data_IF_202286224369
#
_entry.id   IF_202286224369
#
_cell.length_a   1.000
_cell.length_b   1.000
_cell.length_c   1.000
_cell.angle_alpha   90.00
_cell.angle_beta   90.00
_cell.angle_gamma   90.00
#
_symmetry.space_group_name_H-M   'P 1'
#
loop_
_entity.id
_entity.type
_entity.pdbx_description
1 polymer ?
#
# COMPACT_ATOMS: atom_id res chain seq x y z
N UNK A 1 62.25 -10.11 30.62
CA UNK A 1 60.77 -11.21 30.09
C UNK A 1 59.49 -10.63 30.36
N UNK A 2 58.64 -9.66 30.30
CA UNK A 2 57.74 -9.71 29.55
C UNK A 2 56.18 -9.60 30.40
N UNK A 3 55.64 -8.55 30.93
CA UNK A 3 54.75 -8.88 32.01
C UNK A 3 53.61 -8.74 30.50
N UNK A 4 52.35 -9.48 31.04
CA UNK A 4 51.04 -9.41 30.21
C UNK A 4 50.17 -8.10 30.31
N UNK A 5 49.52 -7.77 29.26
CA UNK A 5 48.46 -7.03 29.91
C UNK A 5 47.14 -7.47 29.27
N UNK A 6 46.09 -7.85 29.61
CA UNK A 6 44.90 -8.47 29.08
C UNK A 6 44.29 -6.82 28.47
N UNK A 7 44.05 -7.21 26.92
CA UNK A 7 42.88 -6.14 26.35
C UNK A 7 41.88 -6.56 26.60
N UNK A 8 41.35 -5.10 26.91
CA UNK A 8 39.86 -4.57 27.01
C UNK A 8 39.47 -4.94 25.69
N UNK A 9 38.81 -5.73 25.18
CA UNK A 9 37.59 -5.87 24.22
C UNK A 9 36.92 -4.76 24.81
N UNK A 10 36.11 -3.20 24.25
CA UNK A 10 35.61 -2.61 24.19
C UNK A 10 34.51 -3.19 23.21
N UNK A 11 33.42 -3.88 23.84
CA UNK A 11 32.12 -4.34 22.61
C UNK A 11 30.92 -2.91 22.47
N UNK A 12 31.93 -1.99 21.73
CA UNK A 12 31.02 -0.95 21.02
C UNK A 12 29.67 -1.83 20.84
N UNK A 13 28.40 -1.14 21.05
CA UNK A 13 27.15 -1.34 20.48
C UNK A 13 26.54 -0.94 19.20
N UNK A 14 26.31 -2.05 18.72
CA UNK A 14 26.21 -1.75 16.98
C UNK A 14 25.11 -0.42 17.17
N UNK A 15 25.44 0.20 16.91
CA UNK A 15 24.48 1.65 16.66
C UNK A 15 23.64 1.08 15.41
N UNK A 16 21.89 0.73 15.95
CA UNK A 16 21.21 0.86 14.72
C UNK A 16 21.26 1.88 14.22
N UNK A 17 22.10 1.58 12.61
CA UNK A 17 21.75 2.80 11.39
C UNK A 17 20.34 3.27 11.50
N UNK A 18 19.87 4.34 11.73
CA UNK A 18 18.62 5.00 11.49
C UNK A 18 18.90 5.89 10.97
N UNK A 19 18.52 4.61 9.13
CA UNK A 19 18.41 5.90 8.29
C UNK A 19 18.27 6.60 7.76
N UNK A 20 19.04 8.11 7.37
CA UNK A 20 18.71 9.11 7.04
C UNK A 20 17.54 9.36 5.95
N UNK A 21 17.16 10.32 5.74
CA UNK A 21 16.08 10.43 4.17
C UNK A 21 17.22 10.50 3.45
N UNK A 22 17.00 9.71 2.38
CA UNK A 22 17.32 9.99 1.57
C UNK A 22 17.44 11.59 0.76
N UNK A 23 18.54 12.04 -0.09
CA UNK A 23 18.45 13.36 -0.85
C UNK A 23 17.11 13.53 -2.02
N UNK A 24 16.39 14.90 -1.66
CA UNK A 24 15.27 14.53 -2.49
C UNK A 24 16.14 14.47 -4.09
N UNK A 25 15.14 13.69 -4.93
CA UNK A 25 15.15 13.53 -6.20
C UNK A 25 16.22 12.01 -6.12
N UNK A 26 16.30 11.80 -5.52
CA UNK A 26 17.22 10.74 -5.37
C UNK A 26 16.42 9.26 -5.89
N UNK A 27 17.35 8.32 -6.94
CA UNK A 27 16.43 7.54 -7.77
C UNK A 27 16.66 6.17 -7.18
N UNK A 28 15.86 4.96 -7.04
CA UNK A 28 15.86 3.49 -7.06
C UNK A 28 14.99 2.62 -8.20
N UNK A 29 15.42 1.68 -8.22
CA UNK A 29 14.36 0.88 -9.32
C UNK A 29 14.07 0.01 -8.11
N UNK A 30 12.88 -0.40 -8.24
CA UNK A 30 11.96 -1.26 -7.56
C UNK A 30 11.05 -2.50 -8.77
N UNK A 31 12.01 -3.57 -8.42
CA UNK A 31 11.30 -4.87 -8.84
C UNK A 31 10.19 -5.22 -8.66
N UNK A 32 8.85 -5.74 -8.77
CA UNK A 32 8.10 -6.50 -7.78
C UNK A 32 7.61 -7.48 -8.33
N UNK A 33 7.04 -8.89 -7.40
CA UNK A 33 6.13 -10.10 -8.13
C UNK A 33 4.54 -9.92 -6.66
N UNK A 34 3.75 -9.61 -7.82
CA UNK A 34 2.67 -9.93 -6.91
C UNK A 34 1.88 -11.39 -7.57
N UNK A 35 1.60 -11.67 -6.52
CA UNK A 35 1.02 -13.50 -6.73
C UNK A 35 0.22 -13.61 -6.37
N UNK A 36 -1.34 -13.66 -6.90
CA UNK A 36 -2.39 -14.76 -6.28
C UNK A 36 -2.43 -16.17 -6.49
N UNK A 37 -2.51 -16.70 -5.58
CA UNK A 37 -3.43 -17.98 -5.67
C UNK A 37 -4.53 -18.28 -5.12
N UNK A 38 -5.49 -18.86 -5.72
CA UNK A 38 -6.97 -19.31 -4.98
C UNK A 38 -7.40 -20.22 -5.67
N UNK A 39 -7.82 -20.98 -4.34
CA UNK A 39 -9.02 -22.25 -4.89
C UNK A 39 -10.16 -22.42 -4.04
N UNK A 40 -11.13 -22.20 -4.50
CA UNK A 40 -12.34 -22.01 -4.44
C UNK A 40 -13.63 -23.04 -4.97
N UNK A 41 -14.37 -23.38 -3.99
CA UNK A 41 -15.75 -23.86 -4.59
C UNK A 41 -16.53 -23.22 -4.07
N UNK A 42 -18.00 -22.88 -4.75
CA UNK A 42 -19.10 -21.75 -4.59
C UNK A 42 -20.18 -22.24 -5.18
N UNK A 43 -21.54 -22.35 -5.02
CA UNK A 43 -22.55 -22.88 -5.11
C UNK A 43 -23.43 -21.18 -6.25
N UNK A 44 -23.51 -21.51 -7.28
CA UNK A 44 -23.71 -20.53 -8.14
C UNK A 44 -25.40 -20.75 -8.25
N UNK A 45 -25.85 -19.88 -7.55
CA UNK A 45 -27.71 -20.26 -7.63
C UNK A 45 -27.85 -21.76 -6.78
N UNK A 46 -29.35 -21.97 -7.46
CA UNK A 46 -29.29 -23.55 -6.14
C UNK A 46 -28.80 -24.71 -7.33
N UNK A 47 -28.43 -24.56 -8.35
CA UNK A 47 -28.55 -25.85 -9.34
C UNK A 47 -26.95 -25.82 -10.58
N UNK A 48 -26.20 -24.83 -9.78
CA UNK A 48 -24.68 -24.68 -10.22
C UNK A 48 -23.41 -24.86 -9.45
N UNK A 49 -22.97 -25.38 -8.99
CA UNK A 49 -21.55 -25.79 -8.09
C UNK A 49 -20.48 -25.63 -9.23
N UNK A 50 -19.79 -24.38 -8.55
CA UNK A 50 -18.47 -24.01 -9.50
C UNK A 50 -17.53 -24.23 -8.67
N UNK A 51 -16.25 -24.44 -8.86
CA UNK A 51 -14.98 -25.01 -8.44
C UNK A 51 -13.81 -24.07 -9.35
N UNK A 52 -12.95 -23.35 -8.45
CA UNK A 52 -12.29 -22.22 -9.15
C UNK A 52 -10.77 -22.68 -8.49
N UNK A 53 -9.64 -22.74 -9.12
CA UNK A 53 -8.08 -22.69 -9.33
C UNK A 53 -7.72 -21.12 -10.53
N UNK A 54 -7.34 -20.65 -9.53
CA UNK A 54 -6.52 -19.11 -9.81
C UNK A 54 -5.33 -19.33 -9.64
N UNK A 55 -4.32 -18.68 -10.36
CA UNK A 55 -2.86 -18.63 -10.27
C UNK A 55 -2.90 -17.74 -11.26
N UNK A 56 -2.73 -16.38 -10.89
CA UNK A 56 -2.12 -15.02 -11.66
C UNK A 56 -0.82 -14.43 -10.95
N UNK A 57 -0.14 -14.11 -11.67
CA UNK A 57 1.32 -13.29 -11.52
C UNK A 57 1.43 -11.84 -12.28
N UNK A 58 1.31 -10.62 -11.61
CA UNK A 58 1.65 -9.60 -11.85
C UNK A 58 3.33 -9.12 -11.57
N UNK A 59 3.74 -8.94 -12.49
CA UNK A 59 5.85 -8.56 -12.72
C UNK A 59 5.39 -6.70 -12.86
N UNK A 60 6.34 -6.08 -11.66
CA UNK A 60 6.45 -4.77 -12.48
C UNK A 60 7.84 -4.04 -12.38
N UNK A 61 7.95 -3.48 -12.83
CA UNK A 61 9.32 -2.99 -12.45
C UNK A 61 9.59 -1.00 -12.71
N UNK A 62 9.88 -0.74 -11.77
CA UNK A 62 9.46 0.77 -11.30
C UNK A 62 10.57 1.72 -10.81
N UNK A 63 10.70 2.88 -11.77
CA UNK A 63 11.81 3.75 -11.20
C UNK A 63 11.06 4.51 -10.13
N UNK A 64 11.31 4.79 -9.25
CA UNK A 64 11.13 5.59 -8.09
C UNK A 64 12.16 6.97 -7.93
N UNK A 65 11.69 7.78 -7.77
CA UNK A 65 12.44 9.07 -7.23
C UNK A 65 11.71 9.41 -5.41
N UNK A 66 12.73 9.95 -5.03
CA UNK A 66 12.58 10.51 -3.51
C UNK A 66 12.21 11.86 -4.10
N UNK A 67 10.53 12.36 -3.22
CA UNK A 67 10.19 13.49 -2.74
C UNK A 67 11.08 14.00 -1.08
N UNK A 68 10.71 15.17 -1.19
CA UNK A 68 10.70 15.83 -0.02
C UNK A 68 10.82 15.20 0.92
N UNK A 69 10.92 15.38 2.56
CA UNK A 69 10.47 14.93 4.08
C UNK A 69 9.37 16.13 4.05
N UNK A 70 7.91 15.56 3.76
CA UNK A 70 6.41 15.71 4.28
C UNK A 70 6.06 15.50 6.02
N UNK A 71 5.26 16.16 6.48
CA UNK A 71 5.04 15.69 7.46
C UNK A 71 3.93 14.49 7.46
N UNK A 72 3.47 14.07 6.56
CA UNK A 72 2.16 13.11 6.44
C UNK A 72 2.42 12.35 5.04
N UNK A 73 2.10 11.09 5.39
CA UNK A 73 2.34 9.89 3.51
C UNK A 73 0.96 10.30 2.95
N UNK A 74 1.37 9.48 2.00
CA UNK A 74 0.23 9.71 0.60
C UNK A 74 -1.53 9.65 1.39
N UNK A 75 -1.73 9.29 2.34
CA UNK A 75 -3.09 9.06 3.13
C UNK A 75 -3.65 10.34 3.56
N UNK A 76 -2.58 11.15 3.73
CA UNK A 76 -2.73 12.47 4.88
C UNK A 76 -2.52 12.42 5.97
N UNK A 77 -2.86 13.52 6.50
CA UNK A 77 -2.62 13.00 8.44
C UNK A 77 -4.01 12.12 8.74
N UNK A 78 -3.35 11.47 10.01
CA UNK A 78 -4.26 10.11 10.03
C UNK A 78 -5.53 11.44 11.57
N UNK A 79 -6.11 10.09 11.53
CA UNK A 79 -7.77 10.68 12.30
C UNK A 79 -7.01 11.33 13.93
N UNK A 80 -6.34 10.83 14.40
CA UNK A 80 -5.54 11.20 15.48
C UNK A 80 -4.76 12.68 16.10
N UNK A 81 -3.97 12.93 14.19
CA UNK A 81 -3.39 13.72 13.92
C UNK A 81 -4.22 14.82 13.65
N UNK A 82 -5.39 14.93 12.84
CA UNK A 82 -6.45 15.65 12.85
C UNK A 82 -7.32 15.91 13.91
N UNK A 83 -7.38 14.94 14.81
CA UNK A 83 -7.61 15.67 16.02
C UNK A 83 -7.05 16.85 16.89
N UNK A 84 -5.94 16.29 16.73
CA UNK A 84 -4.55 17.10 17.33
C UNK A 84 -4.77 18.51 16.88
N UNK A 85 -4.61 18.70 15.39
CA UNK A 85 -4.47 20.00 14.30
C UNK A 85 -6.04 20.99 15.41
N UNK A 86 -6.95 19.81 15.50
CA UNK A 86 -8.62 20.64 15.94
C UNK A 86 -8.75 20.93 16.83
N UNK A 87 -7.54 20.66 18.16
CA UNK A 87 -7.82 20.48 19.39
C UNK A 87 -7.05 22.15 19.16
N UNK A 88 -7.91 23.31 19.47
CA UNK A 88 -7.94 24.34 19.98
C UNK A 88 -6.84 24.41 20.94
N UNK A 89 -5.50 25.38 20.68
CA UNK A 89 -4.53 25.66 21.47
C UNK A 89 -4.95 25.51 23.15
N UNK A 90 -5.06 25.38 23.99
CA UNK A 90 -5.40 25.31 25.50
C UNK A 90 -5.11 26.90 26.18
N UNK A 91 -3.91 27.07 25.28
CA UNK A 91 -3.30 29.28 25.39
C UNK A 91 -5.02 29.78 25.02
N UNK A 92 -5.11 29.28 23.59
CA UNK A 92 -6.18 30.36 22.96
C UNK A 92 -7.46 30.13 23.45
N UNK A 93 -7.95 28.76 24.22
CA UNK A 93 -9.26 28.35 24.79
C UNK A 93 -8.79 29.12 26.19
N UNK A 94 -7.97 29.16 26.74
CA UNK A 94 -7.81 29.97 27.95
C UNK A 94 -8.09 31.62 27.77
N UNK A 95 -7.68 32.01 26.54
CA UNK A 95 -7.69 33.74 26.86
C UNK A 95 -8.91 33.62 26.10
N UNK A 96 -9.68 32.47 25.50
CA UNK A 96 -11.36 33.45 24.95
C UNK A 96 -12.10 33.59 26.38
N UNK A 97 -11.50 32.77 27.09
CA UNK A 97 -12.40 32.87 28.30
C UNK A 97 -12.27 34.06 29.29
N UNK A 98 -10.83 34.20 28.85
CA UNK A 98 -10.48 35.70 29.84
C UNK A 98 -11.15 37.04 29.12
N UNK A 99 -10.96 36.79 27.57
CA UNK A 99 -11.96 37.73 27.04
C UNK A 99 -13.72 37.88 26.82
N UNK A 100 -13.94 37.01 27.08
CA UNK A 100 -15.47 36.49 27.85
C UNK A 100 -15.79 37.31 28.79
N UNK A 101 -14.62 36.92 30.04
CA UNK A 101 -14.80 37.58 31.22
C UNK A 101 -14.80 39.29 31.58
N UNK A 102 -14.19 39.66 30.69
CA UNK A 102 -13.84 41.04 30.73
C UNK A 102 -14.93 41.58 29.68
N UNK A 103 -16.08 41.19 29.21
CA UNK A 103 -17.24 41.54 28.78
C UNK A 103 -17.41 43.44 28.40
N UNK A 104 -16.38 43.59 27.64
CA UNK A 104 -16.50 44.79 26.72
C UNK A 104 -15.75 45.79 27.43
N UNK A 105 -15.54 45.95 28.85
CA UNK A 105 -14.31 46.42 29.20
C UNK A 105 -12.87 46.97 28.73
N UNK A 106 -13.04 48.26 28.18
CA UNK A 106 -11.35 48.40 27.33
C UNK A 106 -10.08 48.44 28.21
N UNK A 107 -10.33 48.41 29.23
CA UNK A 107 -9.17 48.63 30.40
C UNK A 107 -8.47 47.14 30.74
N UNK A 108 -9.97 46.27 30.67
CA UNK A 108 -9.67 44.67 30.78
C UNK A 108 -9.18 43.86 29.45
N UNK A 109 -9.29 44.93 28.33
CA UNK A 109 -9.04 44.42 27.24
C UNK A 109 -7.55 44.77 26.45
N UNK A 110 -7.40 45.74 27.07
CA UNK A 110 -5.92 46.21 26.71
C UNK A 110 -4.85 45.05 27.41
N UNK A 111 -5.41 44.93 29.07
CA UNK A 111 -4.44 44.44 30.01
C UNK A 111 -3.92 42.82 29.38
N UNK A 112 -5.23 42.04 28.81
CA UNK A 112 -5.17 41.16 28.51
C UNK A 112 -4.89 40.51 26.71
N UNK A 113 -4.78 42.25 26.08
CA UNK A 113 -3.64 42.07 25.02
C UNK A 113 -2.27 42.12 25.07
N UNK A 114 -1.97 43.16 26.31
CA UNK A 114 -0.58 43.26 26.56
C UNK A 114 -0.27 41.45 27.22
N UNK A 115 -0.66 41.12 27.77
CA UNK A 115 -0.25 39.34 28.26
C UNK A 115 -0.30 38.83 26.95
N UNK A 116 -1.04 38.86 25.86
CA UNK A 116 -0.99 38.12 24.71
C UNK A 116 0.54 38.38 24.61
N UNK A 117 0.91 39.88 24.04
CA UNK A 117 2.31 39.93 23.25
C UNK A 117 3.36 40.01 24.00
N UNK A 118 3.12 39.73 25.45
CA UNK A 118 4.13 39.49 26.39
C UNK A 118 4.31 37.37 26.32
N UNK A 119 3.30 36.59 26.01
CA UNK A 119 3.12 35.26 26.14
C UNK A 119 3.73 34.81 24.62
N UNK A 120 5.13 33.84 24.70
CA UNK A 120 5.66 33.49 23.18
C UNK A 120 4.81 32.29 23.19
N UNK A 121 3.76 32.82 22.01
CA UNK A 121 2.83 31.48 21.59
C UNK A 121 3.92 30.90 20.91
N UNK A 122 5.20 30.25 20.91
CA UNK A 122 5.43 29.17 20.30
C UNK A 122 3.82 28.26 20.35
N UNK A 123 3.54 28.04 19.23
CA UNK A 123 2.93 26.50 19.13
C UNK A 123 3.78 25.35 19.95
N UNK A 124 2.90 25.07 20.90
CA UNK A 124 3.54 23.92 21.38
C UNK A 124 3.91 23.05 19.70
N UNK A 125 5.08 22.43 19.90
CA UNK A 125 5.65 21.35 18.93
C UNK A 125 4.75 20.18 19.50
N UNK A 126 3.26 20.04 19.26
CA UNK A 126 2.99 19.00 18.72
C UNK A 126 3.78 18.20 18.02
N UNK A 127 5.05 17.89 18.48
CA UNK A 127 5.22 16.14 18.11
C UNK A 127 4.96 16.05 16.42
N UNK A 128 5.48 16.62 15.71
CA UNK A 128 5.23 16.15 14.27
C UNK A 128 5.70 15.40 13.92
N UNK A 129 4.78 14.37 14.67
CA UNK A 129 5.11 12.95 14.27
C UNK A 129 5.01 12.62 12.56
N UNK A 130 5.61 12.62 11.90
CA UNK A 130 5.38 12.32 10.84
C UNK A 130 6.66 13.10 9.81
N UNK A 131 7.93 12.43 10.06
CA UNK A 131 9.09 12.81 8.95
C UNK A 131 9.01 11.90 8.01
N UNK A 132 7.73 12.09 6.87
CA UNK A 132 7.91 10.87 6.10
C UNK A 132 8.53 10.86 4.47
N UNK A 133 9.45 10.53 3.91
CA UNK A 133 9.32 10.29 2.64
C UNK A 133 8.68 9.41 1.60
N UNK A 134 8.29 10.26 0.46
CA UNK A 134 7.87 9.33 -0.11
C UNK A 134 8.42 9.39 -1.50
N UNK A 135 8.55 8.20 -2.11
CA UNK A 135 9.41 7.74 -2.88
C UNK A 135 8.20 7.38 -4.34
N UNK A 136 8.03 8.17 -4.87
CA UNK A 136 6.97 8.51 -6.43
C UNK A 136 7.78 6.99 -7.22
N UNK A 137 6.71 6.62 -8.26
CA UNK A 137 6.77 5.71 -9.44
C UNK A 137 6.80 7.00 -10.76
N UNK A 138 8.30 7.09 -11.14
CA UNK A 138 8.55 8.15 -12.30
C UNK A 138 7.79 7.54 -13.88
N UNK A 139 7.97 5.96 -13.40
CA UNK A 139 7.46 5.12 -14.60
C UNK A 139 7.64 3.51 -14.25
N UNK A 140 6.81 2.80 -14.82
CA UNK A 140 5.90 1.60 -14.42
C UNK A 140 6.26 0.71 -15.65
N UNK A 141 6.87 -0.41 -16.14
CA UNK A 141 6.36 -1.40 -16.47
C UNK A 141 6.20 -2.56 -16.21
N UNK A 142 5.78 -3.43 -16.95
CA UNK A 142 5.55 -5.50 -16.71
C UNK A 142 4.82 -6.09 -17.30
N UNK A 143 4.75 -7.64 -16.98
CA UNK A 143 3.93 -8.37 -17.18
C UNK A 143 2.35 -9.25 -16.60
N UNK A 144 1.26 -9.14 -17.04
CA UNK A 144 0.70 -9.87 -16.14
C UNK A 144 0.33 -11.31 -16.83
N UNK A 145 0.18 -12.30 -15.97
CA UNK A 145 0.16 -13.72 -16.28
C UNK A 145 -1.37 -14.22 -15.82
N UNK A 146 -2.03 -14.52 -16.46
CA UNK A 146 -2.79 -15.74 -15.70
C UNK A 146 -2.89 -17.64 -16.20
N UNK A 147 -3.44 -17.79 -15.22
CA UNK A 147 -3.50 -19.18 -15.64
C UNK A 147 -4.71 -20.26 -14.74
N UNK A 148 -5.65 -19.39 -15.30
CA UNK A 148 -7.04 -19.77 -14.22
C UNK A 148 -8.04 -20.83 -14.87
N UNK A 149 -8.84 -21.86 -13.99
CA UNK A 149 -9.52 -22.96 -14.26
C UNK A 149 -10.93 -22.58 -13.73
N UNK A 150 -11.85 -22.67 -14.25
CA UNK A 150 -13.10 -22.86 -13.64
C UNK A 150 -13.40 -23.93 -14.21
N UNK A 151 -14.59 -24.74 -13.12
CA UNK A 151 -15.07 -26.01 -13.64
C UNK A 151 -16.81 -25.55 -12.75
N UNK A 152 -17.44 -25.60 -13.70
CA UNK A 152 -19.16 -25.38 -13.08
C UNK A 152 -19.69 -27.15 -13.57
N UNK A 153 -20.06 -27.59 -12.54
CA UNK A 153 -21.09 -28.61 -12.91
C UNK A 153 -23.39 -28.00 -12.95
N UNK A 154 -23.47 -28.01 -13.64
CA UNK A 154 -24.69 -27.79 -13.92
C UNK A 154 -25.57 -28.19 -13.98
N UNK A 155 -26.56 -28.35 -13.51
CA UNK A 155 -28.02 -29.01 -13.51
C UNK A 155 -29.25 -28.27 -13.94
N UNK A 156 -30.08 -27.70 -15.34
CA UNK A 156 -30.68 -27.32 -15.73
C UNK A 156 -32.08 -28.02 -15.26
N UNK A 157 -32.35 -29.00 -15.09
CA UNK A 157 -33.86 -29.06 -14.29
C UNK A 157 -33.95 -30.75 -15.02
N UNK A 158 -34.68 -31.69 -14.80
CA UNK A 158 -34.97 -32.91 -15.56
C UNK A 158 -34.08 -33.96 -15.32
N UNK A 159 -33.41 -34.51 -16.19
CA UNK A 159 -32.33 -35.21 -16.24
C UNK A 159 -31.27 -34.54 -17.69
N UNK A 160 -31.34 -33.26 -17.69
CA UNK A 160 -30.73 -31.87 -18.34
C UNK A 160 -29.83 -31.72 -17.45
N UNK A 161 -28.42 -32.09 -17.85
CA UNK A 161 -26.76 -31.42 -17.14
C UNK A 161 -26.03 -31.48 -18.53
N UNK A 162 -24.82 -30.32 -17.59
CA UNK A 162 -23.74 -29.77 -18.38
C UNK A 162 -22.68 -29.68 -17.67
N UNK A 163 -21.50 -29.73 -17.78
CA UNK A 163 -20.30 -29.71 -17.41
C UNK A 163 -19.53 -28.00 -18.25
N UNK A 164 -19.06 -27.34 -17.54
CA UNK A 164 -18.29 -26.24 -18.61
C UNK A 164 -17.04 -26.60 -17.61
N UNK A 165 -15.64 -26.33 -18.66
CA UNK A 165 -14.75 -26.32 -17.96
C UNK A 165 -14.05 -25.06 -18.97
N UNK A 166 -13.75 -24.09 -18.04
CA UNK A 166 -13.10 -22.51 -18.54
C UNK A 166 -12.05 -22.53 -18.28
N UNK A 167 -10.79 -22.29 -19.04
CA UNK A 167 -9.50 -21.68 -18.61
C UNK A 167 -9.37 -20.76 -19.24
N UNK A 168 -8.87 -19.52 -18.31
CA UNK A 168 -7.81 -18.28 -18.70
C UNK A 168 -6.80 -18.46 -18.77
N UNK A 169 -6.10 -18.43 -20.27
CA UNK A 169 -4.19 -18.57 -20.02
C UNK A 169 -3.90 -17.20 -20.81
N UNK A 170 -3.12 -16.91 -20.62
CA UNK A 170 -2.39 -15.62 -20.92
C UNK A 170 -1.05 -15.08 -20.41
N UNK A 171 -0.34 -14.47 -21.54
CA UNK A 171 0.54 -12.96 -20.40
C UNK A 171 0.11 -11.65 -21.59
N UNK A 172 0.59 -10.75 -20.87
CA UNK A 172 -0.30 -9.41 -21.49
C UNK A 172 0.66 -8.78 -21.04
N UNK A 173 1.70 -7.78 -21.76
CA UNK A 173 2.21 -6.75 -21.28
C UNK A 173 2.26 -5.49 -20.74
N UNK A 174 2.45 -4.83 -19.91
CA UNK A 174 2.05 -3.51 -19.55
C UNK A 174 3.69 -2.48 -20.06
N UNK A 175 3.18 -1.91 -20.88
CA UNK A 175 4.27 -1.13 -21.63
C UNK A 175 5.31 0.31 -20.78
N UNK A 176 5.72 0.02 -20.53
CA UNK A 176 6.18 1.65 -20.10
C UNK A 176 5.73 3.08 -20.64
N UNK A 177 5.05 3.98 -19.70
CA UNK A 177 3.87 5.01 -19.84
C UNK A 177 4.44 6.50 -19.31
N UNK A 178 5.83 5.93 -18.39
CA UNK A 178 6.06 7.56 -17.51
C UNK A 178 4.96 7.50 -16.79
N UNK A 179 4.90 8.81 -16.34
CA UNK A 179 3.96 9.43 -15.46
C UNK A 179 2.45 9.05 -16.11
N UNK A 180 1.92 9.08 -17.20
CA UNK A 180 0.68 8.96 -18.04
C UNK A 180 0.18 6.81 -18.23
N UNK A 181 1.79 6.30 -17.89
CA UNK A 181 1.24 4.84 -17.47
C UNK A 181 0.81 4.64 -16.34
N UNK A 182 1.04 3.40 -16.13
CA UNK A 182 1.00 2.60 -15.01
C UNK A 182 1.73 2.63 -13.62
N UNK A 183 1.41 3.47 -12.72
CA UNK A 183 2.19 3.76 -11.62
C UNK A 183 2.35 2.34 -10.46
N UNK A 184 2.57 1.68 -10.49
CA UNK A 184 2.70 0.23 -9.50
C UNK A 184 3.03 0.15 -8.46
N UNK A 185 4.41 1.12 -7.80
CA UNK A 185 4.52 1.01 -6.43
C UNK A 185 4.73 2.30 -6.14
N UNK A 186 4.17 2.40 -4.82
CA UNK A 186 4.76 3.65 -3.53
C UNK A 186 5.48 3.42 -2.78
N UNK A 187 6.19 3.96 -1.99
CA UNK A 187 7.18 3.81 -0.93
C UNK A 187 7.02 4.74 0.14
N UNK A 188 6.48 4.53 1.25
CA UNK A 188 6.69 5.23 2.32
C UNK A 188 7.33 5.04 3.48
N UNK A 189 8.23 5.99 3.64
CA UNK A 189 9.25 5.91 4.90
C UNK A 189 9.44 6.68 5.94
N UNK A 190 8.24 5.97 6.94
CA UNK A 190 8.40 7.15 8.25
C UNK A 190 9.97 6.71 9.11
N UNK A 191 10.47 8.02 8.95
CA UNK A 191 11.79 8.38 9.73
C UNK A 191 11.73 8.19 11.02
N UNK A 192 10.58 8.59 11.62
CA UNK A 192 10.26 8.88 12.89
C UNK A 192 10.19 7.54 13.79
N UNK A 193 9.20 6.40 12.63
CA UNK A 193 8.96 5.23 13.42
C UNK A 193 10.18 4.24 13.22
N UNK A 194 10.86 4.85 11.86
CA UNK A 194 12.00 3.88 11.25
C UNK A 194 11.17 2.43 10.82
N UNK A 195 10.35 2.77 9.87
CA UNK A 195 9.32 1.91 9.24
C UNK A 195 9.03 2.33 7.77
N UNK A 196 8.42 1.15 6.79
CA UNK A 196 8.41 1.82 5.87
C UNK A 196 6.95 0.86 5.07
N UNK A 197 6.12 2.08 4.24
CA UNK A 197 5.14 1.19 3.60
C UNK A 197 5.10 1.27 2.63
N UNK A 198 4.47 0.13 1.64
CA UNK A 198 4.56 -0.43 0.62
C UNK A 198 3.59 0.09 -0.24
N UNK A 199 2.46 0.77 -0.86
CA UNK A 199 1.45 1.03 -1.84
C UNK A 199 1.59 -0.06 -3.13
N UNK A 200 0.89 -1.10 -2.95
CA UNK A 200 0.80 -1.51 -4.36
C UNK A 200 -0.43 -0.81 -5.11
N UNK A 201 -0.16 -0.60 -6.43
CA UNK A 201 -1.20 -0.36 -7.40
C UNK A 201 -1.54 -1.26 -8.78
N UNK A 202 -2.80 -1.91 -8.67
CA UNK A 202 -2.86 -2.66 -9.38
C UNK A 202 -2.80 -2.30 -10.92
N UNK A 203 -2.34 -2.87 -11.69
CA UNK A 203 -2.93 -2.62 -13.35
C UNK A 203 -4.00 -2.31 -13.72
N UNK A 204 -4.42 -1.95 -14.66
CA UNK A 204 -5.77 -2.28 -15.39
C UNK A 204 -5.99 -3.59 -15.55
N UNK A 205 -7.18 -4.08 -15.42
CA UNK A 205 -7.73 -5.77 -16.12
C UNK A 205 -7.23 -5.62 -17.74
N UNK A 206 -6.23 -6.64 -18.31
CA UNK A 206 -5.72 -6.69 -19.14
C UNK A 206 -6.53 -7.81 -20.43
N UNK A 207 -6.77 -7.82 -21.22
CA UNK A 207 -7.66 -8.59 -22.35
C UNK A 207 -7.02 -10.35 -22.19
N UNK A 208 -7.72 -11.46 -21.94
CA UNK A 208 -6.59 -12.47 -21.97
C UNK A 208 -7.65 -13.73 -22.83
N UNK A 209 -7.08 -14.38 -23.01
CA UNK A 209 -7.69 -15.70 -23.50
C UNK A 209 -8.33 -16.31 -22.88
N UNK A 210 -9.96 -16.65 -23.30
CA UNK A 210 -10.63 -17.51 -22.46
C UNK A 210 -11.33 -18.82 -23.38
N UNK A 211 -10.62 -19.80 -23.31
CA UNK A 211 -11.34 -20.94 -24.10
C UNK A 211 -12.45 -21.62 -22.54
N UNK A 212 -14.25 -21.60 -23.05
CA UNK A 212 -14.88 -22.75 -22.41
C UNK A 212 -15.33 -23.59 -23.68
N UNK A 213 -14.94 -24.86 -22.76
CA UNK A 213 -15.67 -26.40 -23.29
C UNK A 213 -16.31 -26.84 -22.40
N UNK A 214 -18.03 -27.04 -23.25
CA UNK A 214 -18.69 -27.35 -22.42
C UNK A 214 -18.94 -29.11 -22.73
N UNK A 215 -19.67 -30.10 -21.81
CA UNK A 215 -19.97 -31.52 -22.33
C UNK A 215 -21.66 -31.82 -21.64
N UNK A 216 -21.84 -32.87 -22.33
CA UNK A 216 -22.95 -33.05 -21.82
C UNK A 216 -24.16 -32.25 -22.96
N UNK A 217 -25.47 -32.21 -22.50
CA UNK A 217 -26.44 -31.56 -23.63
C UNK A 217 -26.16 -30.17 -23.82
N UNK A 218 -25.37 -29.53 -23.57
CA UNK A 218 -24.69 -27.76 -24.35
C UNK A 218 -23.12 -28.57 -24.80
N UNK A 219 -23.12 -29.37 -25.23
CA UNK A 219 -21.82 -30.05 -25.69
C UNK A 219 -21.29 -28.35 -26.75
N UNK A 220 -19.85 -28.40 -27.00
CA UNK A 220 -19.22 -26.90 -27.47
C UNK A 220 -18.40 -26.58 -26.87
N UNK A 221 -17.58 -25.81 -27.65
CA UNK A 221 -16.56 -25.03 -27.26
C UNK A 221 -16.56 -23.33 -28.00
N UNK A 222 -16.48 -22.62 -26.97
CA UNK A 222 -16.41 -21.16 -27.16
C UNK A 222 -15.14 -20.54 -26.36
N UNK A 223 -14.64 -19.85 -27.46
CA UNK A 223 -13.96 -18.80 -27.15
C UNK A 223 -13.88 -17.09 -27.21
N UNK A 224 -13.39 -16.00 -26.10
CA UNK A 224 -13.53 -15.20 -26.14
C UNK A 224 -12.36 -14.16 -25.34
N UNK A 225 -12.23 -13.19 -24.97
CA UNK A 225 -11.04 -12.14 -24.44
C UNK A 225 -11.67 -11.44 -23.61
N UNK A 226 -12.50 -11.82 -22.05
CA UNK A 226 -12.31 -11.16 -20.73
C UNK A 226 -11.06 -10.45 -20.40
N UNK A 227 -11.73 -9.05 -19.93
CA UNK A 227 -10.35 -8.17 -19.41
C UNK A 227 -10.21 -8.99 -17.82
N UNK A 228 -9.04 -9.18 -16.94
CA UNK A 228 -8.67 -9.91 -16.25
C UNK A 228 -7.26 -9.07 -14.99
N UNK A 229 -7.71 -8.79 -14.45
CA UNK A 229 -7.01 -8.19 -13.22
C UNK A 229 -6.21 -8.97 -12.37
N UNK A 230 -5.48 -9.36 -11.50
CA UNK A 230 -4.84 -9.48 -10.13
C UNK A 230 -5.52 -9.97 -9.43
N UNK A 231 -5.95 -9.17 -9.01
CA UNK A 231 -7.47 -8.84 -7.82
C UNK A 231 -8.98 -8.84 -8.69
N UNK A 232 -9.87 -9.67 -7.86
CA UNK A 232 -11.55 -8.93 -8.09
C UNK A 232 -11.73 -8.09 -7.69
N UNK A 233 -11.10 -7.71 -6.83
CA UNK A 233 -11.45 -6.59 -5.65
C UNK A 233 -10.29 -5.53 -5.52
N UNK A 234 -9.96 -4.50 -5.78
CA UNK A 234 -9.07 -3.60 -5.72
C UNK A 234 -8.93 -2.78 -4.13
N UNK A 235 -7.88 -3.65 -3.29
CA UNK A 235 -7.64 -3.17 -1.88
C UNK A 235 -6.87 -1.95 -1.79
N UNK A 236 -7.13 -1.03 -1.36
CA UNK A 236 -6.33 0.55 -1.78
C UNK A 236 -4.80 -0.04 -0.07
N UNK A 237 -5.26 -1.02 0.78
CA UNK A 237 -4.56 -1.01 1.93
C UNK A 237 -3.14 -1.15 1.57
N UNK A 238 -1.98 -0.27 2.27
CA UNK A 238 -0.63 -0.21 2.24
C UNK A 238 -0.32 -1.68 2.50
N UNK A 239 0.77 -2.45 2.17
CA UNK A 239 1.31 -3.76 2.74
C UNK A 239 2.75 -2.98 3.53
N UNK A 240 2.64 -3.44 5.13
CA UNK A 240 3.70 -3.24 5.81
C UNK A 240 2.90 -2.97 7.21
N UNK A 241 3.28 -2.25 7.93
CA UNK A 241 4.75 -1.58 7.96
C UNK A 241 5.95 -3.01 8.28
N UNK A 242 6.82 -2.33 7.52
CA UNK A 242 8.18 -3.38 7.50
C UNK A 242 9.46 -2.28 7.79
N UNK A 243 9.98 -3.25 9.32
CA UNK A 243 10.92 -2.23 9.77
C UNK A 243 12.21 -1.81 9.40
N UNK A 244 12.55 -0.78 9.50
CA UNK A 244 13.52 -0.27 8.61
C UNK A 244 13.35 0.82 7.87
N UNK A 245 14.27 1.01 6.71
CA UNK A 245 14.08 1.91 5.86
C UNK A 245 13.81 1.30 4.36
N UNK A 246 13.74 2.38 3.92
CA UNK A 246 13.68 1.67 2.04
C UNK A 246 14.80 0.06 1.82
N UNK A 247 13.78 -1.15 1.69
CA UNK A 247 15.26 -2.21 1.46
C UNK A 247 14.16 -3.66 0.38
N UNK A 248 14.86 -4.60 0.00
CA UNK A 248 14.12 -5.49 -0.54
C UNK A 248 13.33 -6.30 0.30
N UNK A 249 12.14 -7.07 0.11
CA UNK A 249 11.16 -8.02 1.06
C UNK A 249 10.21 -8.82 0.71
N UNK A 250 9.30 -9.30 1.37
CA UNK A 250 8.39 -10.08 0.90
C UNK A 250 7.30 -9.99 1.69
N UNK A 251 5.62 -9.92 1.42
CA UNK A 251 4.87 -9.98 2.47
C UNK A 251 3.81 -10.86 1.85
N UNK A 252 3.12 -11.64 2.67
CA UNK A 252 1.94 -12.63 2.00
C UNK A 252 0.82 -11.79 3.15
N UNK A 253 -0.66 -11.42 2.27
CA UNK A 253 -2.32 -11.24 3.07
C UNK A 253 -2.83 -12.57 2.37
N UNK A 254 -3.68 -12.98 3.76
CA UNK A 254 -4.78 -13.95 3.13
C UNK A 254 -5.78 -12.85 2.91
N UNK A 255 -6.59 -13.92 1.02
CA UNK A 255 -7.72 -13.16 0.46
C UNK A 255 -8.65 -14.40 0.70
N UNK A 256 -9.80 -14.17 0.13
CA UNK A 256 -10.76 -15.07 0.22
C UNK A 256 -10.78 -16.42 -0.80
N UNK A 257 -10.53 -17.29 -0.31
CA UNK A 257 -9.94 -18.39 -1.06
C UNK A 257 -8.49 -18.81 -1.70
N UNK A 258 -7.69 -17.98 -0.83
CA UNK A 258 -6.36 -17.96 -0.64
C UNK A 258 -5.22 -16.77 -0.19
N UNK A 259 -4.09 -17.17 -1.04
CA UNK A 259 -3.02 -16.05 -0.63
C UNK A 259 -2.76 -14.96 -1.56
N UNK A 260 -2.44 -13.54 -1.31
CA UNK A 260 -1.57 -12.67 -1.98
C UNK A 260 -0.10 -12.57 -1.50
N UNK A 261 0.77 -13.02 -2.20
CA UNK A 261 1.84 -12.73 -2.00
C UNK A 261 2.43 -11.29 -2.79
N UNK A 262 3.32 -10.35 -1.76
CA UNK A 262 3.96 -9.21 -2.90
C UNK A 262 5.46 -9.51 -2.36
N UNK A 263 6.61 -9.81 -3.26
CA UNK A 263 7.47 -10.28 -3.44
C UNK A 263 8.04 -8.39 -3.92
N UNK A 264 9.21 -8.08 -3.18
CA UNK A 264 9.90 -7.09 -3.67
C UNK A 264 11.54 -6.99 -3.86
N UNK A 265 12.41 -6.39 -4.75
CA UNK A 265 13.45 -5.97 -4.82
C UNK A 265 14.16 -4.43 -4.78
N UNK A 266 14.92 -3.87 -4.19
CA UNK A 266 15.22 -2.36 -4.27
C UNK A 266 16.53 -2.44 -4.86
N UNK A 267 16.92 -1.76 -5.93
CA UNK A 267 17.85 -1.50 -6.33
C UNK A 267 18.46 0.03 -6.78
N UNK A 268 19.84 0.57 -6.23
CA UNK A 268 20.20 1.91 -6.06
C UNK A 268 21.13 1.99 -7.53
#
# INVERSE_FOLDING_TARGET
>A
MLAGLPALMLALPSAAQTQTAAREGSKLIAEFTATVKTKGRFQDGANALTTSAVHRVLKGRCQLQAGAVVPYGLDGPSKQQEKAMKKKDPGMASLEKEHAKCKGNQACLMALAQKMSEQDFQPKETEVEGAVQVWYPQSCSGAFTADDVYTEDIKDGGNLSYQARSTITGTATLPEGGLKGWLGLYVEHDLARNQTLYRFNEAEALPLDKKTVRTGYRAGTTQSKPRVGLTQRFDPTPWGPVKGGVQSGSLSKNIEGGTLVLDWKISR
#
